data_IF_888415410394
#
_entry.id   IF_888415410394
#
_cell.length_a   1.000
_cell.length_b   1.000
_cell.length_c   1.000
_cell.angle_alpha   90.00
_cell.angle_beta   90.00
_cell.angle_gamma   90.00
#
_symmetry.space_group_name_H-M   'P 1'
#
loop_
_entity.id
_entity.type
_entity.pdbx_description
1 polymer ?
#
# COMPACT_ATOMS: atom_id res chain seq x y z
N UNK A 1 17.33 1.48 8.11
CA UNK A 1 16.40 1.88 7.23
C UNK A 1 15.52 2.43 8.17
N UNK A 2 15.21 4.15 7.84
CA UNK A 2 14.74 5.21 8.56
C UNK A 2 13.40 4.96 8.07
N UNK A 3 12.42 5.51 9.21
CA UNK A 3 11.02 5.82 8.92
C UNK A 3 11.29 7.44 9.49
N UNK A 4 10.12 8.08 8.24
CA UNK A 4 9.82 9.30 8.21
C UNK A 4 8.36 9.65 8.87
N UNK A 5 8.24 10.42 10.04
CA UNK A 5 7.25 10.52 10.88
C UNK A 5 6.51 12.28 10.94
N UNK A 6 5.13 12.25 10.40
CA UNK A 6 4.61 13.23 10.64
C UNK A 6 3.67 13.17 11.84
N UNK A 7 4.26 14.05 12.91
CA UNK A 7 3.49 13.39 14.19
C UNK A 7 2.14 14.06 13.96
N UNK A 8 1.11 13.76 14.70
CA UNK A 8 -0.11 14.18 15.27
C UNK A 8 -0.30 15.32 16.68
N UNK A 9 -0.83 16.42 16.53
CA UNK A 9 -1.02 16.95 17.76
C UNK A 9 -2.29 16.52 18.75
N UNK A 10 -3.00 15.33 18.19
CA UNK A 10 -3.84 14.78 19.05
C UNK A 10 -4.05 13.34 18.02
N UNK A 11 -2.90 12.42 18.69
CA UNK A 11 -3.13 11.17 18.01
C UNK A 11 -4.33 10.08 18.34
N UNK A 12 -4.79 9.53 16.97
CA UNK A 12 -6.21 9.11 17.33
C UNK A 12 -5.84 8.03 16.08
N UNK A 13 -5.52 8.37 14.96
CA UNK A 13 -5.45 7.37 14.03
C UNK A 13 -3.75 7.47 13.48
N UNK A 14 -3.81 6.73 12.97
CA UNK A 14 -2.40 6.43 11.97
C UNK A 14 -2.50 5.58 10.62
N UNK A 15 -1.79 6.84 9.30
CA UNK A 15 -1.63 5.90 8.19
C UNK A 15 -0.81 5.26 8.16
N UNK A 16 -0.17 4.21 7.99
CA UNK A 16 1.24 3.59 7.44
C UNK A 16 1.29 3.53 5.72
N UNK A 17 2.15 4.32 5.61
CA UNK A 17 2.60 4.55 3.94
C UNK A 17 3.59 3.94 2.60
N UNK A 18 2.81 2.71 1.98
CA UNK A 18 4.25 2.41 1.25
C UNK A 18 4.54 2.82 0.00
N UNK A 19 5.79 3.59 0.34
CA UNK A 19 6.03 4.15 -1.30
C UNK A 19 6.24 3.12 -2.41
N UNK A 20 5.96 3.28 -3.66
CA UNK A 20 6.41 2.18 -5.19
C UNK A 20 7.79 2.18 -5.00
N UNK A 21 8.27 1.41 -6.04
CA UNK A 21 9.45 1.02 -6.28
C UNK A 21 10.17 2.09 -7.53
N UNK A 22 11.30 1.97 -6.37
CA UNK A 22 11.95 3.83 -7.49
C UNK A 22 11.98 5.20 -6.43
N UNK A 23 10.65 5.17 -5.71
CA UNK A 23 10.52 6.15 -5.04
C UNK A 23 10.99 6.26 -3.48
N UNK A 24 10.50 6.98 -2.46
CA UNK A 24 10.74 7.22 -1.33
C UNK A 24 9.56 7.52 -0.22
N UNK A 25 9.33 8.20 0.58
CA UNK A 25 8.60 8.51 1.47
C UNK A 25 8.16 9.81 0.94
N UNK A 26 8.94 10.66 0.37
CA UNK A 26 8.56 12.15 -0.12
C UNK A 26 6.96 11.82 -1.60
N UNK A 27 7.17 10.63 -1.70
CA UNK A 27 6.02 10.32 -2.62
C UNK A 27 4.85 10.56 -1.83
N UNK A 28 4.29 10.38 -1.12
CA UNK A 28 3.50 10.64 -0.03
C UNK A 28 3.28 12.50 0.51
N UNK A 29 4.19 13.05 0.17
CA UNK A 29 4.00 14.95 0.52
C UNK A 29 2.64 15.44 -0.10
N UNK A 30 2.19 15.08 -1.32
CA UNK A 30 1.07 15.65 -1.99
C UNK A 30 -0.44 15.41 -0.97
N UNK A 31 -0.28 13.66 -0.74
CA UNK A 31 -1.17 12.97 0.21
C UNK A 31 -1.43 13.72 0.97
N UNK A 32 -0.24 14.29 1.91
CA UNK A 32 -0.57 14.54 3.53
C UNK A 32 -0.62 16.16 3.09
N UNK A 33 -0.55 16.55 2.36
CA UNK A 33 -0.93 18.49 1.70
C UNK A 33 -2.41 18.48 1.81
N UNK A 34 -2.67 17.39 1.05
CA UNK A 34 -4.04 17.61 0.57
C UNK A 34 -5.06 17.24 1.46
N UNK A 35 -4.61 16.12 2.42
CA UNK A 35 -5.42 15.76 3.80
C UNK A 35 -5.59 17.29 4.97
N UNK A 36 -4.51 18.24 4.72
CA UNK A 36 -3.83 19.26 5.67
C UNK A 36 -5.07 20.22 4.83
N UNK A 37 -5.20 20.42 3.88
CA UNK A 37 -5.64 21.20 2.75
C UNK A 37 -7.11 20.74 3.11
N UNK A 38 -7.74 20.07 2.94
CA UNK A 38 -9.79 19.23 3.02
C UNK A 38 -9.78 19.56 4.52
N UNK A 39 -8.93 19.25 5.19
CA UNK A 39 -9.44 19.28 6.58
C UNK A 39 -8.60 19.38 7.70
N UNK A 40 -7.83 20.26 8.03
CA UNK A 40 -6.88 20.18 8.61
C UNK A 40 -6.69 19.63 10.67
N UNK A 41 -8.10 20.29 10.42
CA UNK A 41 -8.11 19.93 12.17
C UNK A 41 -8.50 18.25 12.56
N UNK A 42 -8.63 17.46 10.94
CA UNK A 42 -8.76 16.05 11.56
C UNK A 42 -7.40 15.67 11.26
N UNK A 43 -6.35 16.25 10.14
CA UNK A 43 -5.22 15.85 9.70
C UNK A 43 -4.39 16.27 10.98
N UNK A 44 -4.34 16.90 11.98
CA UNK A 44 -3.95 17.21 12.77
C UNK A 44 -4.27 16.08 14.57
N UNK A 45 -5.06 15.23 13.82
CA UNK A 45 -5.62 14.07 14.73
C UNK A 45 -4.51 12.61 14.09
N UNK A 46 -3.87 12.85 13.12
CA UNK A 46 -3.43 11.69 12.10
C UNK A 46 -1.92 12.11 12.19
N UNK A 47 -1.80 10.25 12.68
CA UNK A 47 0.00 10.02 12.89
C UNK A 47 0.33 9.64 11.27
N UNK A 48 1.39 10.15 10.28
CA UNK A 48 1.69 9.52 9.27
C UNK A 48 2.80 9.15 9.46
N UNK A 49 3.23 7.94 9.04
CA UNK A 49 4.47 6.76 9.22
C UNK A 49 4.57 6.11 7.70
N UNK A 50 5.91 6.91 7.64
CA UNK A 50 6.52 6.73 6.19
C UNK A 50 7.28 5.88 6.20
N UNK A 51 7.28 4.24 5.91
CA UNK A 51 8.66 3.83 6.09
C UNK A 51 9.28 3.70 4.99
N UNK A 52 10.76 3.64 4.92
CA UNK A 52 11.48 3.38 3.99
C UNK A 52 11.78 2.43 3.32
N UNK A 53 11.82 2.03 2.04
CA UNK A 53 12.29 0.94 1.35
C UNK A 53 13.97 0.74 1.59
N UNK A 54 14.39 -0.56 1.79
CA UNK A 54 16.32 -0.56 1.50
C UNK A 54 16.18 -0.10 -0.05
N UNK A 55 17.59 0.21 0.20
CA UNK A 55 18.14 0.29 -1.38
C UNK A 55 19.20 -1.20 -1.57
N UNK A 56 18.78 -1.83 -2.93
CA UNK A 56 18.89 -3.14 -3.20
C UNK A 56 19.46 -2.68 -4.54
N UNK A 57 20.26 -3.65 -5.49
CA UNK A 57 20.61 -3.98 -6.46
C UNK A 57 19.36 -4.88 -6.87
N UNK A 58 18.94 -4.35 -8.45
CA UNK A 58 17.82 -4.83 -8.73
C UNK A 58 17.93 -5.15 -10.35
N UNK A 59 17.06 -6.22 -10.94
CA UNK A 59 17.03 -7.04 -11.83
C UNK A 59 15.91 -6.41 -13.03
N UNK A 60 15.30 -5.77 -12.42
CA UNK A 60 14.07 -4.87 -13.02
C UNK A 60 14.51 -3.33 -14.04
N UNK A 61 13.78 -3.15 -14.86
CA UNK A 61 12.52 -3.71 -15.63
C UNK A 61 13.30 -4.82 -16.80
N UNK A 62 14.38 -5.16 -16.70
CA UNK A 62 15.30 -6.15 -17.57
C UNK A 62 16.75 -5.68 -17.72
N UNK A 63 16.95 -4.98 -16.99
CA UNK A 63 18.54 -4.31 -16.96
C UNK A 63 18.99 -4.33 -15.06
N UNK A 64 19.99 -4.88 -14.67
CA UNK A 64 20.58 -4.22 -13.50
C UNK A 64 20.55 -3.12 -13.23
N UNK A 65 20.15 -2.81 -11.65
CA UNK A 65 19.68 -1.28 -11.69
C UNK A 65 20.47 -1.24 -9.96
N UNK A 66 21.09 -0.56 -9.40
CA UNK A 66 22.01 -0.52 -8.31
C UNK A 66 21.36 0.64 -6.98
N UNK A 67 21.59 0.07 -6.18
CA UNK A 67 21.34 0.88 -5.46
C UNK A 67 20.05 1.99 -5.25
N UNK A 68 19.24 1.34 -5.56
CA UNK A 68 17.50 1.82 -5.67
C UNK A 68 16.39 1.44 -4.42
N UNK A 69 15.44 2.24 -4.57
CA UNK A 69 14.86 2.56 -3.63
C UNK A 69 13.31 0.94 -3.62
N UNK A 70 14.08 -0.32 -3.41
CA UNK A 70 13.04 -1.03 -3.67
C UNK A 70 12.34 -2.00 -2.42
N UNK A 71 10.84 -2.86 -2.10
CA UNK A 71 10.83 -3.71 -0.85
C UNK A 71 10.97 -4.63 -1.04
N UNK A 72 11.57 -5.43 -2.40
CA UNK A 72 12.72 -6.73 -2.94
C UNK A 72 12.63 -6.67 -4.28
N UNK A 73 13.57 -7.40 -4.55
CA UNK A 73 14.00 -7.59 -5.94
C UNK A 73 12.66 -8.36 -6.91
N UNK A 74 12.59 -7.92 -8.38
CA UNK A 74 12.21 -8.97 -9.51
C UNK A 74 13.21 -9.35 -9.82
N UNK A 75 13.36 -10.70 -10.06
CA UNK A 75 14.59 -11.79 -11.13
C UNK A 75 13.76 -11.78 -12.43
N UNK A 76 12.45 -11.45 -12.61
CA UNK A 76 11.93 -11.58 -13.86
C UNK A 76 10.94 -10.61 -14.47
N UNK A 77 10.65 -10.27 -15.42
CA UNK A 77 9.66 -8.76 -16.03
C UNK A 77 9.36 -9.55 -17.32
N UNK A 78 8.21 -9.75 -17.36
CA UNK A 78 7.25 -10.26 -18.16
C UNK A 78 6.23 -9.27 -19.13
N UNK A 79 7.70 -8.82 -19.59
CA UNK A 79 6.55 -7.68 -20.81
C UNK A 79 5.52 -6.84 -20.33
N UNK A 80 5.58 -6.29 -18.96
CA UNK A 80 4.31 -5.75 -18.77
C UNK A 80 3.26 -6.58 -18.04
N UNK A 81 3.42 -8.46 -18.38
CA UNK A 81 2.22 -8.56 -17.61
C UNK A 81 3.04 -9.27 -16.07
N UNK A 82 3.14 -8.76 -14.97
CA UNK A 82 3.93 -9.15 -13.65
C UNK A 82 3.01 -10.01 -12.85
N UNK A 83 2.51 -11.09 -14.15
CA UNK A 83 1.40 -12.08 -12.79
C UNK A 83 2.51 -12.94 -12.53
N UNK A 84 3.12 -13.35 -13.18
CA UNK A 84 4.05 -14.50 -12.85
C UNK A 84 5.32 -14.28 -12.30
N UNK A 85 6.12 -12.93 -12.11
CA UNK A 85 7.29 -12.51 -11.68
C UNK A 85 7.83 -13.33 -10.87
N UNK A 86 9.28 -13.75 -11.13
CA UNK A 86 9.92 -14.37 -9.79
C UNK A 86 10.88 -13.21 -8.80
N UNK A 87 10.58 -13.11 -8.01
CA UNK A 87 10.67 -12.28 -6.52
C UNK A 87 11.51 -12.78 -5.78
N UNK A 88 12.46 -11.98 -5.33
CA UNK A 88 12.94 -12.45 -3.58
C UNK A 88 12.45 -12.32 -2.69
N UNK A 89 11.96 -13.35 -2.45
CA UNK A 89 11.16 -14.32 -1.03
C UNK A 89 11.45 -13.88 0.46
N UNK A 90 12.57 -13.78 0.49
CA UNK A 90 13.64 -13.47 1.85
C UNK A 90 13.50 -12.12 1.72
N UNK A 91 13.38 -11.36 0.71
CA UNK A 91 13.46 -9.20 0.81
C UNK A 91 11.98 -9.09 1.60
N UNK A 92 11.29 -9.70 0.50
CA UNK A 92 9.47 -9.88 0.35
C UNK A 92 9.18 -9.92 1.61
N UNK A 93 9.57 -10.79 2.38
CA UNK A 93 9.17 -11.73 3.83
C UNK A 93 9.79 -11.12 4.81
N UNK A 94 11.14 -10.48 4.72
CA UNK A 94 11.70 -9.52 5.49
C UNK A 94 11.29 -8.39 5.95
N UNK A 95 10.85 -7.19 4.70
CA UNK A 95 9.86 -6.31 4.70
C UNK A 95 8.51 -6.53 5.28
N UNK A 96 7.76 -7.35 4.67
CA UNK A 96 6.71 -7.60 5.35
C UNK A 96 6.40 -7.64 7.02
N UNK A 97 7.72 -8.52 7.67
CA UNK A 97 7.88 -8.37 9.18
C UNK A 97 8.11 -7.46 9.26
N UNK A 98 9.29 -6.19 9.29
CA UNK A 98 9.39 -5.06 9.80
C UNK A 98 8.26 -3.99 9.58
N UNK A 99 6.98 -4.28 8.33
CA UNK A 99 5.81 -3.63 8.53
C UNK A 99 5.45 -4.29 9.73
N UNK A 100 5.19 -5.37 9.79
CA UNK A 100 4.33 -5.95 10.84
C UNK A 100 4.47 -5.27 12.23
N UNK A 101 5.96 -5.07 12.17
CA UNK A 101 6.49 -4.14 13.72
C UNK A 101 5.53 -3.34 14.07
N UNK A 102 5.94 -2.75 13.04
CA UNK A 102 5.65 -0.91 12.87
C UNK A 102 3.85 -0.66 13.28
N UNK A 103 3.47 -1.71 12.45
CA UNK A 103 1.74 -1.64 12.89
C UNK A 103 1.22 -1.84 14.22
N UNK A 104 2.51 -3.44 14.53
CA UNK A 104 1.74 -3.42 16.18
C UNK A 104 2.46 -2.62 17.13
N UNK A 105 3.49 -2.05 16.58
CA UNK A 105 3.78 -0.59 17.96
C UNK A 105 2.76 0.55 18.15
N UNK A 106 2.11 0.79 16.85
CA UNK A 106 1.09 1.71 16.50
C UNK A 106 -0.12 1.61 17.30
N UNK A 107 -0.09 -0.17 17.51
CA UNK A 107 -1.88 -0.41 17.66
C UNK A 107 -1.65 -0.66 19.11
N UNK A 108 -0.32 -0.58 19.81
CA UNK A 108 -0.58 -0.99 21.26
C UNK A 108 -0.27 0.58 21.47
N UNK A 109 0.34 1.66 21.05
CA UNK A 109 0.21 3.36 21.32
C UNK A 109 -1.51 3.63 21.48
N UNK A 110 -2.29 3.16 20.06
CA UNK A 110 -3.80 3.73 19.82
C UNK A 110 -4.83 2.37 20.81
N UNK A 111 -3.82 1.73 21.57
CA UNK A 111 -4.91 0.52 21.69
C UNK A 111 -5.65 0.20 20.98
N UNK A 112 -5.78 0.00 19.61
CA UNK A 112 -6.36 -0.28 18.41
C UNK A 112 -5.89 -0.60 17.33
N UNK A 113 -6.51 -1.93 16.57
CA UNK A 113 -5.79 -1.73 15.20
C UNK A 113 -6.97 -1.43 14.15
N UNK A 114 -8.03 -0.96 14.52
CA UNK A 114 -9.00 -0.40 13.97
C UNK A 114 -9.18 1.52 14.13
N UNK A 115 -7.38 1.92 14.46
CA UNK A 115 -7.31 2.90 13.97
C UNK A 115 -6.53 3.26 13.30
N UNK A 116 -6.04 2.15 12.64
CA UNK A 116 -4.46 2.24 11.72
C UNK A 116 -5.27 1.86 10.18
N UNK A 117 -4.42 2.25 9.49
CA UNK A 117 -4.99 2.54 7.98
C UNK A 117 -3.50 2.57 7.18
N UNK A 118 -3.60 1.86 6.23
CA UNK A 118 -2.29 1.12 5.28
C UNK A 118 -3.02 2.02 3.98
N UNK A 119 -1.41 2.28 3.24
CA UNK A 119 -1.46 2.84 1.89
C UNK A 119 -0.56 2.24 1.40
N UNK A 120 -0.61 1.17 0.06
CA UNK A 120 0.24 1.05 -0.54
C UNK A 120 0.00 1.02 -2.07
N UNK A 121 1.71 2.25 -2.23
CA UNK A 121 1.22 2.35 -3.87
C UNK A 121 2.04 1.47 -4.47
N UNK A 122 1.63 0.51 -5.93
CA UNK A 122 2.36 -0.41 -6.55
C UNK A 122 2.95 -1.00 -5.79
N UNK A 123 4.47 -1.34 -6.04
CA UNK A 123 5.24 -2.36 -5.13
C UNK A 123 4.83 -2.29 -3.63
N UNK A 124 4.53 -1.01 -2.89
CA UNK A 124 3.87 -1.09 -1.89
C UNK A 124 2.62 -1.41 -1.77
N UNK A 125 1.72 -1.65 -2.58
CA UNK A 125 0.59 -2.75 -2.30
C UNK A 125 0.45 -3.88 -2.01
N UNK A 126 1.42 -4.21 -3.09
CA UNK A 126 1.63 -6.02 -3.47
C UNK A 126 2.32 -6.31 -1.74
N UNK A 127 3.19 -5.84 -1.11
CA UNK A 127 3.22 -5.73 0.35
C UNK A 127 2.36 -5.86 1.36
N UNK A 128 1.77 -4.99 1.23
CA UNK A 128 0.39 -4.85 1.89
C UNK A 128 -0.62 -6.08 1.67
N UNK A 129 -0.48 -6.94 1.30
CA UNK A 129 -1.31 -8.31 1.24
C UNK A 129 -0.25 -9.15 1.88
N UNK A 130 0.76 -9.16 1.56
CA UNK A 130 1.39 -10.57 2.44
C UNK A 130 1.63 -9.52 4.10
N UNK A 131 1.48 -8.43 4.19
CA UNK A 131 1.20 -8.11 5.63
C UNK A 131 0.04 -8.84 6.70
N UNK A 132 -0.81 -8.57 6.47
CA UNK A 132 -2.45 -8.94 6.03
C UNK A 132 -2.59 -10.36 6.49
N UNK A 133 -1.18 -11.34 5.99
CA UNK A 133 -1.26 -12.67 6.63
C UNK A 133 -0.88 -12.69 7.96
N UNK A 134 -0.39 -11.74 8.61
CA UNK A 134 0.57 -11.81 9.59
C UNK A 134 -0.13 -10.89 10.89
N UNK A 135 -1.66 -10.10 10.46
CA UNK A 135 -1.90 -9.48 11.50
C UNK A 135 -3.72 -10.04 11.10
N UNK A 136 -3.45 -11.05 12.43
CA UNK A 136 -5.06 -11.55 12.86
C UNK A 136 -5.95 -11.01 13.46
N UNK A 137 -6.09 -9.36 13.42
CA UNK A 137 -6.81 -8.30 13.85
C UNK A 137 -7.42 -7.03 12.44
N UNK A 138 -8.83 -6.61 12.83
CA UNK A 138 -9.17 -6.23 11.94
C UNK A 138 -8.33 -4.39 11.74
N UNK A 139 -8.34 -4.54 10.85
CA UNK A 139 -7.94 -3.07 10.33
C UNK A 139 -8.90 -2.03 10.43
N UNK A 140 -8.48 -0.50 10.22
CA UNK A 140 -9.56 0.28 10.15
C UNK A 140 -10.04 0.69 8.73
N UNK A 141 -8.72 0.51 7.85
CA UNK A 141 -8.97 0.17 6.22
C UNK A 141 -7.16 0.12 5.59
N UNK A 142 -7.78 -0.51 4.18
CA UNK A 142 -6.51 -1.03 3.33
C UNK A 142 -6.37 -0.06 2.40
N UNK A 143 -5.91 0.61 1.60
CA UNK A 143 -5.66 0.92 0.20
C UNK A 143 -4.92 0.77 -0.72
N UNK A 144 -5.35 -0.28 -1.56
CA UNK A 144 -4.31 -0.83 -2.71
C UNK A 144 -4.12 0.36 -3.80
N UNK A 145 -3.60 1.08 -4.14
CA UNK A 145 -3.39 2.23 -4.99
C UNK A 145 -2.13 1.54 -6.45
N UNK A 146 -3.10 1.17 -7.65
CA UNK A 146 -2.26 1.11 -8.86
C UNK A 146 -1.17 -0.68 -7.98
N UNK A 147 -2.03 -1.44 -7.64
CA UNK A 147 -1.31 -2.75 -7.65
C UNK A 147 -2.38 -3.94 -7.33
N UNK A 148 -1.63 -5.05 -7.35
CA UNK A 148 -2.13 -6.33 -7.58
C UNK A 148 -1.84 -7.32 -6.13
N UNK A 149 -3.10 -7.87 -5.84
CA UNK A 149 -2.46 -9.37 -5.17
C UNK A 149 -1.84 -10.49 -5.50
N UNK A 150 -0.63 -10.73 -5.04
CA UNK A 150 0.13 -11.58 -5.61
C UNK A 150 -0.50 -12.90 -5.41
N UNK A 151 -1.26 -13.81 -5.67
CA UNK A 151 -1.63 -15.21 -5.32
C UNK A 151 -0.38 -15.78 -5.63
N UNK A 152 0.20 -16.07 -6.05
CA UNK A 152 2.03 -16.81 -5.91
C UNK A 152 2.46 -17.10 -4.90
N UNK A 153 2.58 -15.75 -4.55
CA UNK A 153 3.09 -15.58 -2.97
C UNK A 153 2.47 -15.64 -2.03
N UNK A 154 1.48 -15.27 -1.78
CA UNK A 154 0.68 -14.90 -0.66
C UNK A 154 -0.49 -15.89 -0.86
N UNK A 155 -0.73 -16.48 0.46
CA UNK A 155 -2.32 -17.45 0.20
C UNK A 155 -2.57 -16.68 1.45
N UNK A 156 -4.09 -15.86 1.26
CA UNK A 156 -4.22 -15.19 2.07
C UNK A 156 -5.84 -16.14 2.28
N UNK A 157 -6.36 -17.20 3.28
CA UNK A 157 -7.08 -17.83 3.34
C UNK A 157 -8.21 -17.63 4.58
N UNK A 158 -7.69 -16.39 5.39
CA UNK A 158 -8.54 -15.79 6.38
C UNK A 158 -9.09 -14.54 6.65
N UNK A 159 -10.51 -14.87 6.38
CA UNK A 159 -11.72 -13.86 6.47
C UNK A 159 -11.48 -12.89 7.59
N UNK A 160 -11.57 -11.00 6.97
CA UNK A 160 -11.00 -9.95 7.66
C UNK A 160 -11.95 -9.34 7.35
N UNK A 161 -12.58 -8.51 8.15
CA UNK A 161 -13.61 -7.64 8.30
C UNK A 161 -13.19 -5.99 8.30
N UNK A 162 -11.45 -6.03 7.82
CA UNK A 162 -10.94 -4.69 7.11
C UNK A 162 -11.60 -4.32 6.44
N UNK A 163 -11.75 -2.74 6.02
CA UNK A 163 -12.38 -2.47 4.30
C UNK A 163 -11.00 -2.27 3.95
N UNK A 164 -11.23 -3.02 2.45
CA UNK A 164 -10.05 -3.20 1.35
C UNK A 164 -10.90 -2.24 0.16
N UNK A 165 -9.95 -1.35 0.08
CA UNK A 165 -10.28 -0.20 -1.38
C UNK A 165 -8.94 -0.48 -2.32
N UNK A 166 -9.23 -0.60 -3.69
CA UNK A 166 -8.64 -0.58 -4.71
C UNK A 166 -9.27 0.92 -5.48
N UNK A 167 -7.89 1.02 -5.64
CA UNK A 167 -7.66 2.39 -7.00
C UNK A 167 -7.00 1.43 -7.95
N UNK A 168 -7.52 1.55 -9.46
CA UNK A 168 -6.58 1.68 -10.74
C UNK A 168 -7.07 2.35 -11.87
N UNK A 169 -6.06 3.21 -12.40
CA UNK A 169 -6.13 3.08 -14.05
C UNK A 169 -6.42 2.32 -15.17
N UNK A 170 -7.38 2.82 -16.01
CA UNK A 170 -7.68 1.41 -16.78
C UNK A 170 -6.49 1.60 -17.83
N UNK A 171 -5.59 2.35 -18.30
CA UNK A 171 -4.19 2.49 -18.94
C UNK A 171 -2.96 1.99 -18.13
N UNK A 172 -3.18 1.52 -16.62
CA UNK A 172 -1.97 0.70 -16.51
C UNK A 172 -1.08 -0.17 -16.69
N UNK A 173 -0.07 0.35 -17.69
CA UNK A 173 0.95 -0.30 -18.51
C UNK A 173 1.78 -1.05 -17.68
N UNK A 174 1.73 -1.14 -16.12
CA UNK A 174 2.88 -2.16 -15.35
C UNK A 174 2.05 -3.43 -14.46
N UNK A 175 0.48 -2.59 -14.27
CA UNK A 175 -0.18 -4.04 -13.90
C UNK A 175 -1.67 -3.83 -14.49
N UNK A 176 -1.46 -4.76 -15.29
CA UNK A 176 -2.70 -4.48 -16.20
C UNK A 176 -4.05 -4.95 -15.51
N UNK A 177 -5.36 -3.67 -15.99
CA UNK A 177 -6.60 -4.04 -15.12
C UNK A 177 -6.88 -5.08 -15.28
N UNK A 178 -7.04 -5.71 -15.99
CA UNK A 178 -7.81 -7.60 -16.18
C UNK A 178 -7.44 -8.18 -15.49
N UNK A 179 -6.03 -7.70 -15.10
CA UNK A 179 -5.07 -8.90 -14.72
C UNK A 179 -5.29 -8.51 -12.93
N UNK A 180 -5.82 -6.63 -12.49
CA UNK A 180 -5.73 -6.61 -11.24
C UNK A 180 -7.06 -7.35 -10.74
N UNK A 181 -7.95 -6.93 -11.45
CA UNK A 181 -9.10 -7.13 -11.50
C UNK A 181 -9.53 -9.34 -10.98
N UNK A 182 -8.61 -10.01 -12.03
CA UNK A 182 -8.38 -11.27 -11.58
C UNK A 182 -8.08 -11.55 -9.89
N UNK A 183 -6.97 -10.67 -10.03
CA UNK A 183 -6.21 -11.19 -8.58
C UNK A 183 -7.08 -10.92 -7.35
N UNK A 184 -8.00 -9.39 -7.40
CA UNK A 184 -9.12 -9.12 -6.74
C UNK A 184 -9.68 -10.03 -6.14
N UNK A 185 -10.34 -10.49 -7.31
CA UNK A 185 -11.50 -11.86 -7.43
C UNK A 185 -11.08 -12.56 -6.40
N UNK A 186 -9.83 -13.39 -6.28
CA UNK A 186 -9.47 -14.51 -5.29
C UNK A 186 -9.88 -13.97 -3.74
N UNK A 187 -10.20 -12.71 -3.84
CA UNK A 187 -10.13 -11.88 -2.42
C UNK A 187 -11.00 -11.77 -1.79
N UNK A 188 -12.23 -11.63 -2.54
CA UNK A 188 -13.79 -11.58 -2.57
C UNK A 188 -14.34 -12.19 -1.05
N UNK A 189 -14.07 -13.16 -1.21
CA UNK A 189 -14.78 -14.59 -0.46
C UNK A 189 -13.58 -13.88 0.97
N UNK A 190 -12.92 -13.30 1.16
CA UNK A 190 -12.37 -13.06 2.91
C UNK A 190 -12.46 -11.29 2.86
N UNK A 191 -12.77 -10.81 2.01
CA UNK A 191 -12.38 -9.35 2.22
C UNK A 191 -13.56 -8.68 1.60
N UNK A 192 -14.41 -8.00 2.50
CA UNK A 192 -15.28 -6.66 1.74
C UNK A 192 -14.45 -5.67 0.99
N UNK A 193 -14.25 -5.85 -0.21
CA UNK A 193 -13.83 -5.06 -1.44
C UNK A 193 -14.57 -3.70 -1.92
N UNK A 194 -13.74 -2.41 -1.89
CA UNK A 194 -14.57 -1.48 -2.97
C UNK A 194 -13.52 -0.93 -4.02
N UNK A 195 -13.69 -0.89 -5.48
CA UNK A 195 -13.06 -0.64 -6.57
C UNK A 195 -13.39 0.43 -6.93
N UNK A 196 -12.44 1.50 -7.22
CA UNK A 196 -12.60 2.42 -8.03
C UNK A 196 -11.62 2.29 -9.11
N UNK A 197 -12.03 2.85 -10.56
CA UNK A 197 -11.56 2.66 -11.95
C UNK A 197 -11.53 3.80 -12.58
N UNK A 198 -10.10 4.72 -12.76
CA UNK A 198 -10.20 5.49 -13.38
C UNK A 198 -9.86 5.14 -14.89
N UNK A 199 -10.64 6.00 -16.03
CA UNK A 199 -10.76 5.95 -17.24
C UNK A 199 -9.53 7.09 -17.70
N UNK A 200 -8.11 6.67 -18.46
CA UNK A 200 -7.01 7.37 -18.59
C UNK A 200 -5.89 7.22 -18.18
N UNK A 201 -6.18 7.01 -16.64
CA UNK A 201 -5.24 7.26 -16.28
C UNK A 201 -3.86 6.14 -15.71
N UNK A 202 -2.75 5.88 -16.19
CA UNK A 202 -1.45 5.21 -16.14
C UNK A 202 -1.16 4.62 -14.83
N UNK A 203 -0.34 3.66 -15.32
CA UNK A 203 0.79 3.68 -13.45
C UNK A 203 1.12 4.73 -12.65
N UNK A 204 2.13 5.92 -13.62
CA UNK A 204 2.90 6.47 -13.13
C UNK A 204 2.36 8.40 -12.56
N UNK A 205 1.09 8.32 -13.11
CA UNK A 205 0.20 9.79 -13.10
C UNK A 205 -0.14 9.70 -11.65
N UNK A 206 -0.03 10.80 -10.91
CA UNK A 206 -0.30 10.90 -9.51
C UNK A 206 -1.96 12.28 -9.99
N UNK A 207 -2.95 11.94 -9.66
CA UNK A 207 -4.20 12.98 -9.79
C UNK A 207 -4.75 13.32 -8.42
N UNK A 208 -5.45 14.47 -8.28
CA UNK A 208 -5.72 14.41 -7.19
C UNK A 208 -6.70 13.72 -6.41
N UNK A 209 -7.70 13.01 -7.44
CA UNK A 209 -8.89 12.45 -7.52
C UNK A 209 -8.57 11.03 -6.83
N UNK A 210 -6.96 10.37 -6.85
CA UNK A 210 -6.58 9.68 -6.36
C UNK A 210 -6.20 9.68 -4.31
N UNK A 211 -6.31 10.87 -4.13
CA UNK A 211 -5.77 11.64 -2.89
C UNK A 211 -6.89 11.73 -2.59
N UNK A 212 -8.47 12.61 -2.90
CA UNK A 212 -9.12 12.58 -2.66
C UNK A 212 -10.40 11.25 -2.54
N UNK A 213 -9.90 10.23 -3.04
CA UNK A 213 -10.36 8.84 -3.10
C UNK A 213 -10.30 8.22 -1.78
N UNK A 214 -8.79 8.54 -1.27
CA UNK A 214 -8.61 8.05 0.04
C UNK A 214 -8.92 8.59 1.42
N UNK A 215 -9.50 10.66 1.06
CA UNK A 215 -9.55 11.09 2.41
C UNK A 215 -11.11 10.71 2.20
N UNK A 216 -11.67 10.56 1.63
CA UNK A 216 -13.50 10.27 1.15
C UNK A 216 -14.08 9.20 2.33
N UNK A 217 -12.95 8.07 2.15
CA UNK A 217 -12.63 6.54 2.30
C UNK A 217 -12.73 6.64 3.87
N UNK A 218 -11.60 7.23 4.32
CA UNK A 218 -11.51 7.21 5.46
C UNK A 218 -12.38 8.30 6.28
N UNK A 219 -12.44 9.09 5.77
CA UNK A 219 -13.85 9.99 6.77
C UNK A 219 -15.14 8.99 6.86
N UNK A 220 -15.54 8.03 5.87
CA UNK A 220 -16.46 7.13 5.78
C UNK A 220 -16.28 6.21 7.09
N UNK A 221 -15.03 5.46 7.15
CA UNK A 221 -14.43 4.65 8.21
C UNK A 221 -14.70 4.95 9.42
N UNK A 222 -14.40 6.53 9.75
CA UNK A 222 -14.14 7.38 11.16
C UNK A 222 -15.33 7.44 11.56
N UNK A 223 -16.71 8.04 11.24
CA UNK A 223 -17.94 7.83 11.65
C UNK A 223 -18.40 6.75 12.06
#
# INVERSE_FOLDING_TARGET
MSINIYSAKKHKYTFIMLHPMFSDSTYFDDYINYFKEVNSALTNTIKFVLPESPLLDIDYPNNKQYNVNSWYNYYTCYNNLHKLDKINTTDFIKQTKRIVAIINDEAAILKSYKKLFIIGVSQGGTLLFNILKFIPHTLGGLFCIKSLYMYKYINLKTHSSSPLFFYSGNKDDIYNLEFQQKCAKLLEHYYNISWTIIDNLDHHTKIQEEYDFIFRNFMLLIK
#
